data_IF_469858803459
#
_entry.id   IF_469858803459
#
_cell.length_a   1.000
_cell.length_b   1.000
_cell.length_c   1.000
_cell.angle_alpha   90.00
_cell.angle_beta   90.00
_cell.angle_gamma   90.00
#
_symmetry.space_group_name_H-M   'P 1'
#
loop_
_entity.id
_entity.type
_entity.pdbx_description
1 polymer ?
#
# COMPACT_ATOMS: atom_id res chain seq x y z
N UNK A 1 30.28 1.47 -18.69
CA UNK A 1 29.01 2.00 -18.39
C UNK A 1 29.64 2.05 -16.90
N UNK A 2 29.65 3.38 -16.31
CA UNK A 2 29.29 3.95 -15.22
C UNK A 2 28.19 4.12 -14.40
N UNK A 3 28.21 3.20 -12.96
CA UNK A 3 26.69 3.54 -12.30
C UNK A 3 26.66 3.80 -11.01
N UNK A 4 25.99 4.80 -10.85
CA UNK A 4 26.16 6.22 -9.59
C UNK A 4 25.01 6.26 -9.04
N UNK A 5 24.67 6.46 -7.60
CA UNK A 5 23.53 6.69 -7.03
C UNK A 5 23.67 8.14 -6.10
N UNK A 6 22.88 9.37 -6.27
CA UNK A 6 23.36 10.32 -5.62
C UNK A 6 22.10 10.73 -4.61
N UNK A 7 22.13 10.84 -3.45
CA UNK A 7 20.93 11.84 -2.29
C UNK A 7 20.95 12.91 -3.44
N UNK A 8 19.33 13.25 -3.30
CA UNK A 8 18.40 14.37 -3.92
C UNK A 8 17.32 14.75 -2.84
N UNK A 9 16.87 15.64 -3.52
CA UNK A 9 15.42 16.03 -2.91
C UNK A 9 13.90 15.12 -3.11
N UNK A 10 13.26 15.38 -2.48
CA UNK A 10 11.98 14.65 -2.98
C UNK A 10 11.47 15.40 -4.30
N UNK A 11 11.17 16.62 -4.34
CA UNK A 11 11.27 17.83 -5.48
C UNK A 11 11.84 17.00 -6.50
N UNK A 12 12.74 16.95 -6.78
CA UNK A 12 13.35 16.32 -7.80
C UNK A 12 13.48 15.19 -8.70
N UNK A 13 12.56 13.97 -7.67
CA UNK A 13 12.34 12.84 -7.96
C UNK A 13 10.37 12.52 -8.06
N UNK A 14 10.25 13.89 -7.67
CA UNK A 14 8.41 14.14 -8.52
C UNK A 14 7.69 13.53 -9.62
N UNK A 15 8.53 14.09 -10.50
CA UNK A 15 7.99 13.41 -11.81
C UNK A 15 8.03 12.04 -11.95
N UNK A 16 9.48 11.67 -11.81
CA UNK A 16 9.66 9.92 -12.19
C UNK A 16 8.78 9.30 -11.20
N UNK A 17 8.45 9.46 -9.92
CA UNK A 17 7.71 8.83 -9.21
C UNK A 17 6.05 9.11 -9.51
N UNK A 18 5.70 10.07 -10.29
CA UNK A 18 4.40 9.64 -11.25
C UNK A 18 4.07 8.39 -12.62
N UNK A 19 6.16 8.52 -13.19
CA UNK A 19 5.54 7.61 -13.93
C UNK A 19 6.18 6.17 -13.56
N UNK A 20 6.50 6.25 -12.12
CA UNK A 20 6.88 4.71 -11.66
C UNK A 20 5.22 4.50 -10.80
N UNK A 21 4.63 5.11 -10.27
CA UNK A 21 3.33 4.85 -10.20
C UNK A 21 2.11 4.81 -10.96
N UNK A 22 2.39 4.88 -11.89
CA UNK A 22 1.58 5.11 -13.13
C UNK A 22 1.80 3.51 -13.71
N UNK A 23 3.15 3.53 -14.11
CA UNK A 23 3.82 2.25 -15.10
C UNK A 23 3.15 1.31 -13.85
N UNK A 24 4.26 0.76 -12.80
CA UNK A 24 3.72 -0.20 -11.92
C UNK A 24 2.44 -0.24 -11.35
N UNK A 25 1.80 0.30 -11.49
CA UNK A 25 -0.08 0.91 -11.06
C UNK A 25 -0.10 -0.39 -9.82
N UNK A 26 1.35 -0.24 -9.03
CA UNK A 26 0.69 -0.90 -7.69
C UNK A 26 -0.31 -0.40 -6.58
N UNK A 27 -1.24 -1.27 -5.68
CA UNK A 27 -1.85 -1.00 -5.24
C UNK A 27 -0.99 0.01 -3.69
N UNK A 28 -0.74 -0.54 -3.21
CA UNK A 28 -0.18 0.14 -1.82
C UNK A 28 1.89 0.34 -1.81
N UNK A 29 1.55 1.75 -2.51
CA UNK A 29 2.99 2.77 -2.97
C UNK A 29 2.59 3.72 -1.74
N UNK A 30 3.78 3.83 -1.10
CA UNK A 30 3.47 4.27 0.23
C UNK A 30 4.03 6.26 0.07
N UNK A 31 2.67 6.98 0.06
CA UNK A 31 2.80 8.36 -0.87
C UNK A 31 2.92 9.22 0.32
N UNK A 32 2.19 9.26 1.72
CA UNK A 32 2.20 10.00 2.57
C UNK A 32 3.57 10.46 3.28
N UNK A 33 4.43 9.16 3.54
CA UNK A 33 5.94 9.20 4.03
C UNK A 33 6.81 10.08 3.44
N UNK A 34 6.20 10.76 1.90
CA UNK A 34 7.66 11.62 1.36
C UNK A 34 7.42 13.05 1.75
N UNK A 35 5.91 13.12 2.42
CA UNK A 35 5.45 14.64 3.01
C UNK A 35 6.02 14.73 4.32
N UNK A 36 6.48 14.00 5.07
CA UNK A 36 6.87 13.66 6.30
C UNK A 36 8.10 13.95 6.82
N UNK A 37 8.66 15.30 7.03
CA UNK A 37 9.92 15.41 7.54
C UNK A 37 11.37 14.22 8.01
N UNK A 38 12.03 14.00 6.97
CA UNK A 38 13.04 13.21 7.58
C UNK A 38 12.43 11.47 7.94
N UNK A 39 11.57 10.94 6.70
CA UNK A 39 11.16 9.69 7.19
C UNK A 39 11.55 9.15 5.59
N UNK A 40 11.79 9.78 4.69
CA UNK A 40 12.61 9.36 3.39
C UNK A 40 13.79 10.00 2.78
N UNK A 41 14.89 9.26 2.64
CA UNK A 41 15.70 9.51 1.77
C UNK A 41 15.53 9.15 0.02
N UNK A 42 16.01 9.86 -0.40
CA UNK A 42 15.66 9.95 -2.28
C UNK A 42 17.26 10.19 -3.06
N UNK A 43 17.14 9.29 -3.58
CA UNK A 43 18.43 8.91 -4.61
C UNK A 43 18.13 9.52 -5.79
N UNK A 44 18.90 10.04 -6.59
CA UNK A 44 18.79 9.72 -8.27
C UNK A 44 19.89 8.72 -8.76
N UNK A 45 19.77 8.13 -10.12
CA UNK A 45 20.37 6.90 -10.35
C UNK A 45 20.95 7.18 -11.84
N UNK A 46 22.34 7.40 -11.82
CA UNK A 46 23.10 7.74 -13.17
C UNK A 46 23.52 6.44 -13.79
N UNK A 47 23.75 6.38 -15.12
CA UNK A 47 24.68 5.48 -16.20
C UNK A 47 25.05 6.54 -17.14
N UNK A 48 26.44 6.33 -16.75
CA UNK A 48 27.15 7.50 -17.86
C UNK A 48 27.48 8.34 -17.24
N UNK A 49 27.09 9.25 -16.41
CA UNK A 49 26.48 10.75 -15.85
C UNK A 49 25.08 10.89 -16.40
N UNK A 50 24.30 9.78 -17.21
CA UNK A 50 22.91 10.35 -17.29
C UNK A 50 22.54 9.94 -17.01
N UNK A 51 21.07 10.69 -16.23
CA UNK A 51 19.81 10.52 -15.33
C UNK A 51 19.08 9.15 -16.10
N UNK A 52 19.44 8.17 -14.78
CA UNK A 52 18.66 6.86 -15.61
C UNK A 52 17.50 6.30 -14.52
N UNK A 53 17.10 6.77 -13.30
CA UNK A 53 16.00 6.35 -12.84
C UNK A 53 15.90 6.99 -11.24
N UNK A 54 15.45 6.56 -10.05
CA UNK A 54 15.36 7.05 -8.96
C UNK A 54 15.23 5.61 -7.67
N UNK A 55 15.31 5.75 -6.41
CA UNK A 55 15.02 5.48 -5.60
C UNK A 55 14.80 5.74 -4.31
N UNK A 56 13.90 5.48 -3.36
CA UNK A 56 13.57 6.11 -2.37
C UNK A 56 14.02 5.15 -1.06
N UNK A 57 14.09 5.54 0.25
CA UNK A 57 14.94 4.74 1.01
C UNK A 57 14.25 5.33 2.36
N UNK A 58 12.70 4.33 3.18
CA UNK A 58 12.73 4.67 4.44
C UNK A 58 13.39 4.51 5.82
N UNK A 59 13.40 5.48 6.49
CA UNK A 59 14.60 5.75 7.45
C UNK A 59 13.34 6.23 8.81
N UNK A 60 12.30 6.32 9.08
CA UNK A 60 11.73 6.59 10.11
C UNK A 60 10.33 5.58 10.38
N UNK A 61 9.37 6.24 11.29
CA UNK A 61 8.49 5.25 11.90
C UNK A 61 9.10 3.71 12.11
N UNK A 62 8.38 2.82 11.15
CA UNK A 62 8.92 1.38 11.77
C UNK A 62 10.07 0.88 10.62
N UNK A 63 10.73 1.83 9.68
CA UNK A 63 11.94 1.29 9.47
C UNK A 63 13.02 2.68 10.05
N UNK A 64 12.70 3.11 11.44
CA UNK A 64 13.81 4.07 11.93
C UNK A 64 15.01 2.94 12.28
N UNK A 65 15.30 1.68 12.66
CA UNK A 65 16.14 0.92 12.89
C UNK A 65 16.64 0.10 11.60
N UNK A 66 15.93 -0.04 10.49
CA UNK A 66 15.51 -0.79 9.47
C UNK A 66 15.64 0.24 8.26
N UNK A 67 17.01 0.65 7.66
CA UNK A 67 16.64 1.50 6.56
C UNK A 67 16.07 0.45 5.26
N UNK A 68 15.26 0.86 5.25
CA UNK A 68 14.14 -0.11 4.02
C UNK A 68 14.63 0.88 2.52
N UNK A 69 14.64 0.46 1.51
CA UNK A 69 14.43 0.73 0.44
C UNK A 69 13.45 -0.17 -0.13
N UNK A 70 11.91 1.00 -0.69
CA UNK A 70 10.72 0.94 -1.03
C UNK A 70 10.23 1.08 -2.37
N UNK A 71 10.95 2.23 -2.57
CA UNK A 71 10.85 2.34 -4.40
C UNK A 71 12.21 2.47 -5.25
N UNK A 72 12.12 1.74 -6.37
CA UNK A 72 13.18 2.20 -7.35
C UNK A 72 12.99 1.85 -8.60
N UNK A 73 12.98 2.83 -9.45
CA UNK A 73 12.43 3.11 -10.80
C UNK A 73 13.73 3.62 -11.40
N UNK A 74 13.36 2.93 -12.88
CA UNK A 74 14.51 3.05 -13.68
C UNK A 74 13.92 3.25 -15.08
N UNK A 75 14.01 4.07 -15.73
CA UNK A 75 13.87 4.59 -17.47
C UNK A 75 13.85 3.13 -18.08
N UNK A 76 12.73 3.32 -19.59
CA UNK A 76 12.89 1.89 -20.01
C UNK A 76 13.74 1.34 -20.78
N UNK A 77 14.71 2.61 -21.22
CA UNK A 77 15.60 2.60 -22.09
C UNK A 77 17.22 2.07 -21.40
N UNK A 78 17.05 1.94 -20.24
CA UNK A 78 18.25 2.06 -19.15
C UNK A 78 18.08 0.43 -18.13
N UNK A 79 16.72 -0.02 -18.33
CA UNK A 79 17.04 -1.67 -17.86
C UNK A 79 17.24 -2.56 -18.22
N UNK A 80 18.22 -2.33 -19.19
CA UNK A 80 19.09 -3.37 -19.04
C UNK A 80 20.62 -3.47 -17.94
N UNK A 81 20.19 -2.41 -17.44
CA UNK A 81 21.38 -2.33 -16.46
C UNK A 81 20.48 -2.10 -15.00
N UNK A 82 19.23 -2.58 -14.70
CA UNK A 82 18.35 -2.65 -13.79
C UNK A 82 19.44 -3.26 -12.37
N UNK A 83 20.34 -4.14 -12.06
CA UNK A 83 21.47 -4.97 -11.10
C UNK A 83 22.14 -4.11 -10.49
N UNK A 84 23.08 -3.24 -11.94
CA UNK A 84 23.77 -2.47 -11.31
C UNK A 84 23.82 -0.77 -10.55
N UNK A 85 22.58 -0.55 -11.43
CA UNK A 85 21.86 0.17 -10.84
C UNK A 85 21.14 0.24 -9.27
N UNK A 86 20.55 -0.72 -9.20
CA UNK A 86 20.16 -1.58 -7.95
C UNK A 86 21.52 -1.44 -6.97
N UNK A 87 22.42 -2.02 -7.40
CA UNK A 87 23.70 -2.41 -6.83
C UNK A 87 24.39 -0.78 -5.94
N UNK A 88 24.25 0.24 -6.80
CA UNK A 88 24.90 1.61 -6.65
C UNK A 88 23.81 2.13 -5.76
N UNK A 89 22.61 1.99 -5.66
CA UNK A 89 21.71 2.50 -4.71
C UNK A 89 21.44 2.05 -3.75
N UNK A 90 21.76 0.69 -3.44
CA UNK A 90 22.34 0.00 -2.03
C UNK A 90 23.42 0.40 -1.44
N UNK A 91 24.71 0.58 -2.67
CA UNK A 91 25.83 0.97 -1.41
C UNK A 91 25.51 2.51 -1.12
N UNK A 92 25.12 3.17 -1.79
CA UNK A 92 24.72 4.53 -1.52
C UNK A 92 24.04 4.85 -0.51
N UNK A 93 23.36 4.05 -0.52
CA UNK A 93 22.04 4.32 0.72
C UNK A 93 22.22 4.07 1.59
N UNK A 94 22.97 2.55 2.67
CA UNK A 94 23.67 1.81 3.80
C UNK A 94 21.93 1.21 3.38
N UNK A 95 20.95 0.73 3.15
CA UNK A 95 19.84 0.32 3.21
C UNK A 95 20.16 -1.19 3.77
N UNK A 96 19.56 -1.86 4.65
CA UNK A 96 19.84 -3.06 5.11
C UNK A 96 18.49 -4.07 4.78
N UNK A 97 17.45 -3.60 3.77
CA UNK A 97 16.15 -4.06 3.62
C UNK A 97 15.69 -3.58 2.75
N UNK A 98 14.45 -4.63 1.67
CA UNK A 98 14.10 -4.09 0.71
C UNK A 98 12.17 -4.61 0.88
N UNK A 99 11.76 -3.75 0.84
CA UNK A 99 10.35 -4.01 0.80
C UNK A 99 9.37 -3.69 -0.46
N UNK A 100 8.49 -4.22 -0.96
CA UNK A 100 7.90 -4.78 -2.08
C UNK A 100 6.78 -5.31 -2.03
N UNK A 101 5.80 -4.86 -3.44
CA UNK A 101 5.13 -5.40 -3.51
C UNK A 101 5.33 -6.27 -4.64
N UNK A 102 4.85 -8.08 -4.66
CA UNK A 102 5.10 -8.96 -5.71
C UNK A 102 4.54 -9.08 -7.55
N UNK A 103 4.02 -7.88 -7.39
CA UNK A 103 2.93 -7.05 -8.71
C UNK A 103 3.83 -5.64 -9.14
N UNK A 104 5.00 -5.77 -8.29
CA UNK A 104 5.86 -4.71 -8.77
C UNK A 104 7.21 -5.41 -9.73
N UNK A 105 6.98 -5.43 -11.19
CA UNK A 105 8.60 -6.06 -11.90
C UNK A 105 9.26 -5.66 -11.91
N UNK A 106 9.81 -4.47 -11.60
CA UNK A 106 11.29 -3.88 -11.45
C UNK A 106 11.51 -4.22 -10.26
N UNK A 107 11.23 -4.06 -8.73
CA UNK A 107 11.57 -4.22 -7.38
C UNK A 107 11.80 -5.21 -6.79
N UNK A 108 10.81 -6.34 -7.05
CA UNK A 108 10.55 -7.70 -7.03
C UNK A 108 11.54 -8.59 -7.61
N UNK A 109 12.02 -8.47 -8.95
CA UNK A 109 13.84 -9.02 -9.13
C UNK A 109 14.74 -8.87 -8.26
N UNK A 110 14.85 -7.41 -7.86
CA UNK A 110 15.63 -6.72 -6.90
C UNK A 110 15.69 -7.56 -5.25
N UNK A 111 14.48 -7.85 -4.83
CA UNK A 111 14.50 -8.19 -3.66
C UNK A 111 14.92 -9.61 -3.88
N UNK A 112 14.40 -10.72 -4.43
CA UNK A 112 15.01 -11.95 -4.85
C UNK A 112 16.22 -12.22 -5.04
N UNK A 113 17.16 -11.06 -5.79
CA UNK A 113 18.56 -10.99 -5.63
C UNK A 113 19.42 -10.45 -5.11
N UNK A 114 19.23 -9.65 -4.43
CA UNK A 114 19.48 -8.66 -3.21
C UNK A 114 19.63 -8.71 -1.77
N UNK A 115 18.44 -9.41 -1.34
CA UNK A 115 18.02 -10.07 -0.02
C UNK A 115 17.88 -11.23 0.11
N UNK A 116 17.44 -11.36 1.07
CA UNK A 116 17.86 -13.22 1.94
C UNK A 116 16.61 -12.74 2.94
N UNK A 117 15.98 -13.94 3.92
CA UNK A 117 14.72 -14.15 4.64
C UNK A 117 13.44 -13.26 4.05
N UNK A 118 13.34 -13.58 2.83
CA UNK A 118 12.02 -13.09 2.16
C UNK A 118 10.69 -13.60 2.93
N UNK A 119 10.01 -12.57 3.25
CA UNK A 119 8.70 -12.76 4.35
C UNK A 119 7.50 -11.83 3.50
N UNK A 120 6.51 -12.85 3.38
CA UNK A 120 5.34 -12.47 3.21
C UNK A 120 4.49 -11.57 4.26
N UNK A 121 4.22 -10.13 4.37
CA UNK A 121 4.15 -9.05 5.60
C UNK A 121 2.49 -9.11 4.91
N UNK A 122 1.99 -8.70 3.96
CA UNK A 122 0.19 -9.00 3.70
C UNK A 122 0.22 -9.53 2.49
N UNK A 123 -0.96 -10.12 2.16
CA UNK A 123 -1.41 -10.72 0.89
C UNK A 123 -2.08 -9.39 0.61
N UNK A 124 -1.85 -8.61 -0.43
CA UNK A 124 -2.93 -8.02 -1.74
C UNK A 124 -4.11 -8.26 -1.66
N UNK A 125 -5.33 -7.31 -2.17
CA UNK A 125 -6.67 -7.89 -2.90
C UNK A 125 -6.79 -6.68 -3.62
N UNK A 126 -7.37 -7.53 -4.82
CA UNK A 126 -8.36 -6.22 -5.80
C UNK A 126 -9.74 -6.49 -5.70
N UNK A 127 -10.43 -5.36 -6.00
CA UNK A 127 -11.86 -5.89 -6.85
C UNK A 127 -11.91 -6.35 -7.68
N UNK A 128 -13.33 -7.49 -7.31
CA UNK A 128 -13.22 -8.49 -8.90
C UNK A 128 -15.15 -8.52 -8.66
N UNK A 129 -15.29 -8.63 -7.96
CA UNK A 129 -16.72 -9.42 -7.69
C UNK A 129 -17.51 -8.19 -7.28
N UNK A 130 -19.07 -7.89 -7.90
CA UNK A 130 -19.56 -6.99 -7.04
C UNK A 130 -20.60 -7.90 -6.05
N UNK A 131 -21.23 -8.07 -4.96
CA UNK A 131 -21.34 -8.71 -4.40
C UNK A 131 -23.00 -7.75 -3.94
N UNK A 132 -23.77 -8.69 -3.26
CA UNK A 132 -25.08 -8.44 -2.94
C UNK A 132 -25.70 -8.76 -1.65
N UNK A 133 -24.86 -8.65 -0.19
CA UNK A 133 -25.11 -8.87 1.11
C UNK A 133 -25.70 -7.92 1.64
N UNK A 134 -27.01 -8.51 2.33
CA UNK A 134 -27.81 -8.17 2.93
C UNK A 134 -27.84 -8.43 4.33
N UNK A 135 -27.17 -8.39 5.04
CA UNK A 135 -27.44 -9.47 6.73
C UNK A 135 -28.73 -8.93 7.83
N UNK A 136 -29.30 -9.54 7.51
CA UNK A 136 -30.62 -9.46 8.73
C UNK A 136 -30.40 -7.84 9.46
N UNK A 137 -31.55 -7.13 9.81
CA UNK A 137 -31.34 -5.78 10.76
C UNK A 137 -29.88 -5.35 10.71
N UNK A 138 -29.06 -5.00 9.54
CA UNK A 138 -28.12 -4.31 9.50
C UNK A 138 -27.89 -3.03 8.73
N UNK A 139 -28.00 -2.08 9.02
CA UNK A 139 -28.00 -0.96 8.67
C UNK A 139 -26.33 -0.11 8.42
N UNK A 140 -26.43 0.00 7.04
CA UNK A 140 -25.30 1.03 6.91
C UNK A 140 -24.90 2.28 6.84
N UNK A 141 -24.71 2.89 7.50
CA UNK A 141 -24.35 4.39 7.29
C UNK A 141 -23.12 5.31 7.36
N UNK A 142 -22.60 6.33 6.28
CA UNK A 142 -21.76 7.19 6.81
C UNK A 142 -21.64 7.55 8.72
N UNK A 143 -19.97 7.77 8.43
CA UNK A 143 -19.76 8.44 10.16
C UNK A 143 -19.85 9.81 9.75
N UNK A 144 -20.40 9.64 11.39
CA UNK A 144 -20.49 11.58 11.73
C UNK A 144 -19.72 12.13 13.03
N UNK A 145 -19.95 12.92 13.32
CA UNK A 145 -18.97 14.19 14.05
C UNK A 145 -19.51 13.00 15.88
N UNK A 146 -20.69 12.74 15.46
CA UNK A 146 -21.39 12.12 16.73
C UNK A 146 -20.77 10.88 17.41
N UNK A 147 -19.97 10.27 16.16
CA UNK A 147 -19.78 8.41 16.14
C UNK A 147 -17.98 8.72 17.36
N UNK A 148 -17.39 9.59 17.76
CA UNK A 148 -16.73 9.96 18.45
C UNK A 148 -15.11 9.17 17.71
N UNK A 149 -15.22 9.43 16.61
CA UNK A 149 -14.29 8.91 15.91
C UNK A 149 -13.10 9.82 15.88
N UNK A 150 -11.44 9.47 16.04
CA UNK A 150 -10.57 10.66 16.23
C UNK A 150 -9.92 10.00 14.70
N UNK A 151 -11.22 11.56 13.79
CA UNK A 151 -10.82 11.16 12.08
C UNK A 151 -11.16 13.02 11.59
N UNK A 152 -10.32 13.68 10.76
CA UNK A 152 -10.21 14.73 10.50
C UNK A 152 -11.55 15.16 9.66
N UNK A 153 -12.53 16.19 9.44
CA UNK A 153 -13.54 16.23 8.82
C UNK A 153 -13.74 15.92 7.60
N UNK A 154 -12.58 16.04 6.68
CA UNK A 154 -12.51 15.78 5.21
C UNK A 154 -12.68 13.88 5.04
N UNK A 155 -12.57 13.30 6.15
CA UNK A 155 -11.80 11.73 6.39
C UNK A 155 -13.54 11.43 6.58
N UNK A 156 -14.31 12.05 7.21
CA UNK A 156 -15.70 11.41 7.55
C UNK A 156 -16.58 10.89 6.41
N UNK A 157 -16.31 11.16 4.97
CA UNK A 157 -17.12 10.66 4.44
C UNK A 157 -16.99 9.42 3.23
N UNK A 158 -15.20 8.54 4.28
CA UNK A 158 -14.77 7.59 3.64
C UNK A 158 -14.64 6.88 4.82
N UNK A 159 -15.69 6.85 5.75
CA UNK A 159 -15.59 6.02 6.99
C UNK A 159 -17.12 5.60 7.10
N UNK A 160 -17.41 4.24 7.57
CA UNK A 160 -18.73 3.65 7.53
C UNK A 160 -18.93 2.86 8.53
N UNK A 161 -20.20 2.81 9.03
CA UNK A 161 -21.25 2.31 10.72
C UNK A 161 -21.96 1.14 9.93
N UNK A 162 -21.64 0.25 10.33
CA UNK A 162 -22.74 -0.92 10.00
C UNK A 162 -23.39 -1.17 11.65
N UNK A 163 -24.45 -0.70 12.13
CA UNK A 163 -25.59 -1.07 13.41
C UNK A 163 -26.48 -1.92 13.18
N UNK A 164 -26.99 -2.70 13.97
CA UNK A 164 -27.57 -4.36 15.00
C UNK A 164 -28.32 -3.58 15.49
N UNK A 165 -29.38 -3.04 15.42
CA UNK A 165 -30.44 -3.12 16.45
C UNK A 165 -30.30 -1.71 16.97
N UNK A 166 -29.67 -0.71 16.72
CA UNK A 166 -29.51 0.76 17.11
C UNK A 166 -28.16 0.64 17.84
N UNK A 167 -27.12 -0.62 17.93
CA UNK A 167 -25.77 -0.68 18.15
C UNK A 167 -24.90 -0.51 17.75
N UNK A 168 -24.02 -0.03 17.49
CA UNK A 168 -22.78 -0.32 16.40
C UNK A 168 -21.80 -1.61 16.64
N UNK A 169 -22.23 -2.14 15.34
CA UNK A 169 -21.66 -3.72 15.28
C UNK A 169 -20.12 -3.93 14.50
N UNK A 170 -19.90 -2.62 13.23
CA UNK A 170 -18.80 -2.51 12.85
C UNK A 170 -18.22 -1.30 11.99
N UNK A 171 -17.16 -1.16 12.17
CA UNK A 171 -16.81 0.29 11.54
C UNK A 171 -15.08 -0.14 10.25
N UNK A 172 -15.55 0.63 9.76
CA UNK A 172 -14.16 1.30 8.42
C UNK A 172 -14.17 1.91 7.87
N UNK A 173 -12.98 1.90 6.89
CA UNK A 173 -12.56 3.01 6.01
C UNK A 173 -12.10 3.06 5.29
N UNK A 174 -12.03 3.62 4.31
CA UNK A 174 -11.13 4.06 3.10
C UNK A 174 -9.89 4.91 3.34
N UNK A 175 -8.73 4.53 3.36
CA UNK A 175 -7.17 5.25 3.21
C UNK A 175 -6.96 5.68 1.72
N UNK A 176 -6.96 6.64 1.40
CA UNK A 176 -6.04 7.39 0.03
C UNK A 176 -4.61 7.90 -0.38
N UNK A 177 -3.88 7.63 0.79
CA UNK A 177 -2.81 7.86 0.94
C UNK A 177 -1.86 7.46 0.54
N UNK A 178 -2.15 6.46 -0.12
CA UNK A 178 -1.44 5.35 -0.77
C UNK A 178 -1.50 5.59 -2.23
N UNK A 179 -1.14 5.26 -3.53
CA UNK A 179 -1.18 5.01 -4.87
C UNK A 179 -2.53 5.25 -5.39
N UNK A 180 -2.74 6.20 -6.07
CA UNK A 180 -4.11 6.80 -6.75
C UNK A 180 -3.55 5.46 -7.95
N UNK A 181 -4.91 5.14 -8.54
CA UNK A 181 -6.48 5.45 -7.90
C UNK A 181 -6.80 4.62 -6.71
N UNK A 182 -6.20 4.18 -6.27
CA UNK A 182 -6.43 2.67 -5.30
C UNK A 182 -6.82 3.22 -3.64
N UNK A 183 -8.12 2.65 -3.35
CA UNK A 183 -8.36 3.05 -2.03
C UNK A 183 -8.04 2.04 -0.98
N UNK A 184 -7.34 2.21 -0.15
CA UNK A 184 -7.06 1.30 0.92
C UNK A 184 -7.98 0.96 2.11
N UNK A 185 -8.88 -0.49 1.83
CA UNK A 185 -10.20 -0.81 2.92
C UNK A 185 -9.85 -1.02 3.82
N UNK A 186 -9.65 -0.74 5.23
CA UNK A 186 -10.10 -1.31 6.48
C UNK A 186 -11.24 -1.85 7.32
N UNK A 187 -11.40 -2.61 7.93
CA UNK A 187 -12.65 -2.60 9.14
C UNK A 187 -12.30 -3.50 10.19
N UNK A 188 -13.27 -3.25 11.34
CA UNK A 188 -13.42 -3.72 12.41
C UNK A 188 -14.56 -4.43 12.81
N UNK A 189 -14.88 -5.96 13.27
CA UNK A 189 -16.29 -6.12 13.56
C UNK A 189 -16.45 -6.43 15.11
N UNK A 190 -16.75 -5.62 15.84
CA UNK A 190 -17.24 -5.87 17.55
C UNK A 190 -17.24 -6.96 17.94
N UNK A 191 -16.85 -7.55 18.82
CA UNK A 191 -16.83 -9.13 19.27
C UNK A 191 -17.80 -9.81 19.30
N UNK A 192 -19.43 -9.29 19.69
CA UNK A 192 -20.34 -9.91 20.05
C UNK A 192 -21.24 -9.80 18.43
N UNK A 193 -20.63 -9.30 17.70
CA UNK A 193 -21.27 -9.41 16.33
C UNK A 193 -20.57 -9.60 15.51
N UNK A 194 -19.21 -10.54 15.50
CA UNK A 194 -18.88 -11.46 14.78
C UNK A 194 -19.10 -12.80 13.99
N UNK A 195 -18.90 -13.46 12.97
CA UNK A 195 -19.06 -14.28 12.19
C UNK A 195 -20.66 -14.11 12.00
N UNK A 196 -21.31 -12.69 11.56
CA UNK A 196 -22.88 -12.18 11.14
C UNK A 196 -22.13 -11.85 9.50
N UNK A 197 -21.12 -11.96 9.54
CA UNK A 197 -21.46 -11.24 7.65
C UNK A 197 -21.33 -9.70 7.79
N UNK A 198 -21.60 -9.65 8.94
CA UNK A 198 -21.36 -7.55 9.35
C UNK A 198 -19.89 -7.50 8.33
N UNK A 199 -18.74 -7.51 8.70
CA UNK A 199 -17.47 -7.16 8.40
C UNK A 199 -17.69 -7.05 6.49
N UNK A 200 -17.94 -8.63 5.61
CA UNK A 200 -17.97 -8.36 4.85
C UNK A 200 -19.40 -7.53 4.15
N UNK A 201 -20.04 -7.07 4.21
CA UNK A 201 -21.43 -6.30 4.50
C UNK A 201 -20.93 -4.50 4.71
N UNK A 202 -20.15 -4.50 5.06
CA UNK A 202 -19.34 -3.50 5.79
C UNK A 202 -18.14 -3.01 4.76
N UNK A 203 -17.38 -3.82 4.15
CA UNK A 203 -16.54 -4.09 2.88
C UNK A 203 -17.31 -3.88 1.65
N UNK A 204 -18.02 -4.60 1.24
CA UNK A 204 -19.62 -4.30 0.34
C UNK A 204 -19.49 -2.73 0.04
N UNK A 205 -20.08 -2.03 1.11
CA UNK A 205 -20.50 -0.68 1.07
C UNK A 205 -19.45 0.32 1.00
N UNK A 206 -18.08 0.19 1.50
CA UNK A 206 -17.34 0.68 1.26
C UNK A 206 -16.52 0.62 0.08
N UNK A 207 -16.85 -0.29 -0.45
CA UNK A 207 -16.46 -0.37 -2.29
C UNK A 207 -17.30 0.56 -2.75
N UNK A 208 -18.35 -0.14 -2.59
CA UNK A 208 -19.27 0.94 -3.42
C UNK A 208 -18.97 2.76 -3.40
N UNK A 209 -18.95 3.10 -1.97
CA UNK A 209 -18.52 4.27 -1.79
C UNK A 209 -17.17 4.61 -2.23
N UNK A 210 -15.71 3.81 -2.30
CA UNK A 210 -15.15 4.14 -2.68
C UNK A 210 -15.00 4.31 -4.72
N UNK A 211 -16.01 3.46 -5.28
CA UNK A 211 -16.04 4.15 -6.70
C UNK A 211 -16.96 5.26 -6.95
N UNK A 212 -18.03 5.49 -6.08
CA UNK A 212 -18.80 6.48 -6.30
C UNK A 212 -17.72 7.83 -6.14
N UNK A 213 -16.58 7.56 -5.51
CA UNK A 213 -15.43 8.62 -5.78
C UNK A 213 -14.66 8.45 -6.41
N UNK A 214 -14.84 7.84 -7.44
CA UNK A 214 -13.52 7.74 -8.92
C UNK A 214 -12.39 7.04 -8.49
N UNK A 215 -12.35 6.23 -7.66
CA UNK A 215 -11.31 5.64 -6.99
C UNK A 215 -11.46 3.79 -7.35
N UNK A 216 -10.46 2.99 -6.89
CA UNK A 216 -10.64 1.61 -7.13
C UNK A 216 -10.52 1.23 -6.09
N UNK A 217 -11.27 -0.19 -5.35
CA UNK A 217 -11.07 -0.57 -3.83
C UNK A 217 -10.05 -1.04 -4.02
N UNK A 218 -8.89 -1.18 -2.97
CA UNK A 218 -7.96 -2.34 -2.90
C UNK A 218 -8.09 -2.90 -1.10
N UNK A 219 -7.22 -4.17 -0.45
CA UNK A 219 -7.45 -4.05 0.48
C UNK A 219 -6.20 -4.82 1.21
N UNK A 220 -5.51 -5.45 1.77
CA UNK A 220 -4.82 -5.96 2.08
C UNK A 220 -5.17 -6.41 4.18
N UNK A 221 -4.48 -7.89 3.93
CA UNK A 221 -4.42 -8.27 5.12
C UNK A 221 -3.31 -9.28 5.29
N UNK A 222 -2.70 -9.35 6.88
CA UNK A 222 -1.82 -10.12 7.34
C UNK A 222 -2.52 -11.68 6.86
N UNK A 223 -1.47 -12.66 6.13
CA UNK A 223 -1.56 -13.94 5.80
C UNK A 223 -1.74 -15.31 6.16
N UNK A 224 -1.63 -14.88 8.13
CA UNK A 224 -2.20 -15.56 9.30
C UNK A 224 -3.53 -15.26 9.39
N UNK A 225 -4.15 -14.01 9.11
CA UNK A 225 -5.29 -13.60 9.55
C UNK A 225 -6.69 -13.83 8.77
N UNK A 226 -6.81 -15.26 8.88
CA UNK A 226 -7.84 -16.28 8.22
C UNK A 226 -9.36 -15.31 7.98
N UNK A 227 -9.50 -15.04 9.30
CA UNK A 227 -11.08 -14.07 9.80
C UNK A 227 -11.16 -12.93 8.32
N UNK A 228 -9.85 -12.13 8.55
CA UNK A 228 -9.61 -10.86 7.65
C UNK A 228 -10.23 -11.48 5.97
N UNK A 229 -9.06 -12.25 5.49
CA UNK A 229 -9.26 -12.80 4.36
C UNK A 229 -10.28 -13.67 4.03
N UNK A 230 -11.25 -13.93 5.00
CA UNK A 230 -12.67 -14.92 4.26
C UNK A 230 -13.89 -13.62 4.06
N UNK A 231 -13.46 -12.63 5.27
CA UNK A 231 -14.29 -11.33 5.17
C UNK A 231 -14.30 -10.92 3.76
N UNK A 232 -12.91 -10.17 3.16
CA UNK A 232 -12.67 -9.81 2.28
C UNK A 232 -13.07 -10.86 0.64
N UNK A 233 -12.60 -11.96 1.18
CA UNK A 233 -13.29 -13.02 -0.16
C UNK A 233 -14.71 -12.97 -0.37
N UNK A 234 -15.39 -13.12 1.14
CA UNK A 234 -16.95 -12.62 0.99
C UNK A 234 -17.46 -11.54 0.59
N UNK A 235 -16.59 -10.27 0.45
CA UNK A 235 -17.24 -9.30 -0.39
C UNK A 235 -17.13 -9.16 -1.67
N UNK A 236 -15.78 -10.05 -2.38
CA UNK A 236 -15.85 -10.18 -3.59
C UNK A 236 -14.24 -9.68 -4.45
N UNK A 237 -13.48 -9.59 -3.34
CA UNK A 237 -11.75 -9.38 -3.58
C UNK A 237 -11.56 -10.70 -3.52
N UNK A 238 -10.14 -10.55 -4.56
CA UNK A 238 -9.18 -11.63 -5.37
C UNK A 238 -7.86 -11.09 -4.62
N UNK A 239 -7.45 -12.08 -3.71
CA UNK A 239 -6.14 -11.99 -4.26
C UNK A 239 -4.72 -11.40 -5.38
N UNK A 240 -3.96 -10.86 -5.08
CA UNK A 240 -3.92 -10.40 -6.89
C UNK A 240 -1.94 -9.98 -6.06
N UNK A 241 -1.60 -10.44 -5.03
CA UNK A 241 -0.35 -9.95 -4.61
C UNK A 241 0.52 -10.41 -3.03
N UNK A 242 1.36 -9.86 -2.97
CA UNK A 242 1.90 -9.46 -1.20
C UNK A 242 2.46 -8.72 -1.20
N UNK A 243 2.84 -8.04 -0.02
CA UNK A 243 4.14 -6.95 0.67
C UNK A 243 4.82 -8.04 1.17
N UNK A 244 6.40 -8.12 0.30
CA UNK A 244 7.32 -8.58 0.73
C UNK A 244 8.17 -7.95 1.42
N UNK A 245 8.46 -8.42 2.20
CA UNK A 245 10.22 -8.02 2.61
C UNK A 245 11.44 -8.65 3.02
N UNK A 246 12.80 -8.45 2.87
CA UNK A 246 13.80 -9.23 2.91
C UNK A 246 14.62 -8.38 3.85
N UNK A 247 15.82 -8.94 4.21
CA UNK A 247 16.95 -8.38 4.67
C UNK A 247 18.14 -8.59 3.68
N UNK A 248 18.86 -7.37 3.73
CA UNK A 248 20.01 -6.99 2.53
C UNK A 248 21.42 -7.27 3.17
N UNK A 249 22.51 -7.90 3.32
CA UNK A 249 23.81 -8.34 4.09
C UNK A 249 24.63 -7.57 4.24
#
# INVERSE_FOLDING_TARGET
>A
MEFSAQQTSFEEIKSWRDLYRQEMNCQIIHDSIHYRPGWTLEYFLRADGSPAGYGSVAVAGPWKDKPTIYEFYVLPHYRLCLFDLFAALLSASGAVSIETQSNDPILTPMLHTFAHDVVSESILYHDKITTGLAPAAAVFRLATAADGLDIRADQLLSHGIVEVGGAVAARGGILFHYNRPYGDIYMEVAEPFRRRGLGSYLVQELKRICYEKGNIPSARCNPGNIASRKTLQKAGFVPCGHILAGSVS
#
